data_IF_659117168338
#
_entry.id   IF_659117168338
#
_cell.length_a   1.000
_cell.length_b   1.000
_cell.length_c   1.000
_cell.angle_alpha   90.00
_cell.angle_beta   90.00
_cell.angle_gamma   90.00
#
_symmetry.space_group_name_H-M   'P 1'
#
loop_
_entity.id
_entity.type
_entity.pdbx_description
1 polymer ?
#
# COMPACT_ATOMS: atom_id res chain seq x y z
N UNK A 1 6.42 21.42 -19.08
CA UNK A 1 7.82 20.91 -18.40
C UNK A 1 8.56 22.17 -18.23
N UNK A 2 8.18 22.95 -17.05
CA UNK A 2 8.92 24.30 -16.50
C UNK A 2 9.30 23.95 -15.10
N UNK A 3 8.98 23.51 -14.39
CA UNK A 3 9.29 23.46 -13.13
C UNK A 3 9.63 21.73 -12.43
N UNK A 4 10.03 21.17 -13.61
CA UNK A 4 10.01 19.35 -13.62
C UNK A 4 11.03 19.17 -11.96
N UNK A 5 12.53 19.82 -11.95
CA UNK A 5 13.17 20.02 -10.89
C UNK A 5 12.47 19.96 -9.71
N UNK A 6 12.15 21.30 -9.39
CA UNK A 6 11.16 21.44 -8.05
C UNK A 6 10.30 20.60 -7.75
N UNK A 7 9.34 19.90 -8.78
CA UNK A 7 8.48 18.80 -8.23
C UNK A 7 9.09 17.29 -7.64
N UNK A 8 10.33 17.09 -8.73
CA UNK A 8 11.00 15.90 -8.23
C UNK A 8 11.52 16.40 -6.35
N UNK A 9 12.29 17.45 -6.51
CA UNK A 9 12.86 17.97 -5.24
C UNK A 9 11.55 17.82 -3.74
N UNK A 10 10.18 18.59 -4.13
CA UNK A 10 9.29 18.64 -3.17
C UNK A 10 9.18 17.06 -3.01
N UNK A 11 8.91 16.00 -3.83
CA UNK A 11 8.45 14.87 -3.88
C UNK A 11 9.11 14.25 -3.17
N UNK A 12 10.89 14.02 -3.60
CA UNK A 12 11.70 13.23 -2.13
C UNK A 12 11.65 13.74 -0.87
N UNK A 13 11.44 15.09 -0.46
CA UNK A 13 11.90 15.44 -0.01
C UNK A 13 10.43 15.62 1.09
N UNK A 14 9.19 15.67 0.52
CA UNK A 14 7.82 15.36 1.44
C UNK A 14 7.41 14.46 1.13
N UNK A 15 7.42 13.08 0.50
CA UNK A 15 6.34 11.93 0.24
C UNK A 15 7.13 10.64 0.44
N UNK A 16 8.51 10.61 0.09
CA UNK A 16 9.78 9.42 -0.18
C UNK A 16 10.10 9.36 1.41
N UNK A 17 9.07 7.99 2.01
CA UNK A 17 9.47 8.43 3.90
C UNK A 17 10.24 6.60 2.90
N UNK A 18 11.92 6.90 3.24
CA UNK A 18 12.29 5.62 3.01
C UNK A 18 12.44 4.71 4.19
N UNK A 19 12.75 5.13 4.78
CA UNK A 19 12.66 4.26 6.50
C UNK A 19 11.43 4.05 7.29
N UNK A 20 10.47 4.17 6.61
CA UNK A 20 8.65 3.59 6.99
C UNK A 20 9.14 2.57 7.03
N UNK A 21 8.17 2.22 8.71
CA UNK A 21 8.09 0.71 8.22
C UNK A 21 6.49 0.36 8.84
N UNK A 22 5.82 -0.85 8.15
CA UNK A 22 4.98 -1.44 7.92
C UNK A 22 3.74 -1.13 9.86
N UNK A 23 2.78 -0.62 9.53
CA UNK A 23 2.01 -0.54 10.61
C UNK A 23 0.41 -1.50 10.92
N UNK A 24 0.30 -1.44 11.88
CA UNK A 24 -0.77 -2.41 12.35
C UNK A 24 -1.67 -3.03 11.14
N UNK A 25 -2.38 -2.18 10.27
CA UNK A 25 -3.09 -2.28 9.55
C UNK A 25 -2.37 -3.69 8.28
N UNK A 26 -1.04 -2.77 7.90
CA UNK A 26 -0.16 -3.88 6.75
C UNK A 26 0.04 -5.06 7.42
N UNK A 27 0.44 -4.85 8.68
CA UNK A 27 0.70 -6.46 9.53
C UNK A 27 -0.68 -7.44 9.59
N UNK A 28 -1.74 -6.32 9.69
CA UNK A 28 -2.80 -7.62 9.92
C UNK A 28 -3.09 -8.40 8.77
N UNK A 29 -3.20 -7.17 7.48
CA UNK A 29 -3.33 -7.86 5.99
C UNK A 29 -2.70 -8.94 5.87
N UNK A 30 -1.14 -8.98 6.10
CA UNK A 30 -0.43 -9.79 6.22
C UNK A 30 -0.92 -11.48 7.06
N UNK A 31 -0.99 -11.02 7.64
CA UNK A 31 -1.53 -12.13 8.61
C UNK A 31 -2.96 -12.88 8.09
N UNK A 32 -4.01 -11.84 7.92
CA UNK A 32 -5.04 -12.67 7.14
C UNK A 32 -5.00 -13.12 5.69
N UNK A 33 -3.81 -13.14 4.73
CA UNK A 33 -2.93 -13.38 3.78
C UNK A 33 -2.85 -14.71 4.12
N UNK A 34 -1.67 -14.87 5.03
CA UNK A 34 -1.18 -15.94 5.57
C UNK A 34 -2.17 -17.18 5.97
N UNK A 35 -3.68 -16.66 6.68
CA UNK A 35 -4.21 -17.67 7.47
C UNK A 35 -5.62 -17.79 6.05
N UNK A 36 -5.11 -17.38 4.97
CA UNK A 36 -5.92 -18.28 3.82
C UNK A 36 -7.20 -17.27 3.62
N UNK A 37 -7.33 -16.08 4.15
CA UNK A 37 -8.72 -15.11 4.91
C UNK A 37 -8.87 -13.99 3.44
N UNK A 38 -7.82 -13.39 3.08
CA UNK A 38 -7.50 -12.77 1.74
C UNK A 38 -7.12 -13.42 0.91
N UNK A 39 -7.83 -12.85 0.14
CA UNK A 39 -7.17 -12.68 -1.62
C UNK A 39 -6.20 -12.23 -2.41
N UNK A 40 -6.47 -11.04 -2.35
CA UNK A 40 -5.57 -9.79 -2.93
C UNK A 40 -5.67 -8.86 -2.04
N UNK A 41 -4.41 -7.37 -1.54
CA UNK A 41 -4.66 -6.47 -1.23
C UNK A 41 -4.76 -5.52 -2.52
N UNK A 42 -5.54 -4.69 -2.61
CA UNK A 42 -5.09 -3.51 -4.15
C UNK A 42 -5.14 -1.79 -2.81
N UNK A 43 -4.08 -1.74 -3.43
CA UNK A 43 -3.48 -0.23 -3.08
C UNK A 43 -3.07 0.77 -4.02
N UNK A 44 -3.30 1.97 -3.74
CA UNK A 44 -2.30 2.98 -4.39
C UNK A 44 -1.21 3.71 -3.46
N UNK A 45 -0.86 2.97 -2.35
CA UNK A 45 0.28 2.97 -1.88
C UNK A 45 1.56 2.57 -2.78
N UNK A 46 2.71 2.95 -3.07
CA UNK A 46 4.21 3.11 -3.77
C UNK A 46 4.70 2.76 -2.98
N UNK A 47 4.75 2.78 -1.09
CA UNK A 47 5.91 3.05 -0.28
C UNK A 47 6.66 1.27 -0.35
N UNK A 48 6.16 0.56 -0.55
CA UNK A 48 6.58 -0.78 -0.42
C UNK A 48 6.09 -1.45 1.16
N UNK A 49 4.86 -0.62 1.60
CA UNK A 49 5.08 -0.84 3.16
C UNK A 49 4.16 -2.76 3.45
N UNK A 50 3.47 -2.79 2.46
CA UNK A 50 2.47 -4.20 2.44
C UNK A 50 3.74 -5.69 2.42
N UNK A 51 4.58 -5.29 1.05
CA UNK A 51 5.24 -6.06 0.68
C UNK A 51 6.19 -6.43 2.06
N UNK A 52 7.29 -5.20 2.92
CA UNK A 52 7.59 -5.18 3.84
C UNK A 52 6.84 -5.87 5.07
N UNK A 53 5.60 -5.78 4.77
CA UNK A 53 4.35 -6.60 6.16
C UNK A 53 4.39 -7.71 5.86
N UNK A 54 4.51 -8.49 4.55
CA UNK A 54 5.20 -10.07 4.12
C UNK A 54 3.43 -10.06 3.39
N UNK A 55 2.68 -9.21 2.50
CA UNK A 55 1.94 -9.58 1.63
C UNK A 55 2.62 -10.15 0.38
N UNK A 56 1.52 -10.95 -0.10
CA UNK A 56 2.40 -11.63 -1.39
C UNK A 56 1.41 -11.41 -2.89
N UNK A 57 0.66 -11.08 -2.33
CA UNK A 57 -0.42 -10.82 -3.85
C UNK A 57 -0.73 -9.73 -3.81
N UNK A 58 -0.56 -8.71 -4.36
CA UNK A 58 -1.10 -7.11 -4.13
C UNK A 58 -1.05 -7.10 -5.69
N UNK A 59 -1.92 -5.46 -5.95
CA UNK A 59 -2.26 -4.74 -6.87
C UNK A 59 -1.81 -3.74 -6.62
N UNK A 60 -0.83 -2.70 -6.91
CA UNK A 60 -0.41 -1.10 -6.97
C UNK A 60 -0.69 -0.74 -8.21
N UNK A 61 -1.75 0.14 -8.11
CA UNK A 61 -2.01 1.30 -9.49
C UNK A 61 -1.71 2.66 -9.05
N UNK A 62 -1.03 2.64 -10.34
CA UNK A 62 -0.11 4.45 -10.46
C UNK A 62 -0.85 5.35 -10.53
N UNK A 63 -2.05 5.56 -9.68
CA UNK A 63 -2.90 6.93 -9.57
C UNK A 63 -2.17 7.95 -8.35
N UNK A 64 -1.82 8.99 -7.84
CA UNK A 64 -1.72 10.13 -7.01
C UNK A 64 -2.57 9.57 -5.88
N UNK A 65 -2.92 8.92 -4.75
CA UNK A 65 -3.94 8.93 -4.23
C UNK A 65 -3.14 8.47 -2.62
N UNK A 66 -3.46 9.11 -1.88
CA UNK A 66 -3.08 9.60 -0.55
C UNK A 66 -3.35 8.46 0.35
N UNK A 67 -4.27 7.74 0.29
CA UNK A 67 -4.64 6.74 1.32
C UNK A 67 -5.97 5.29 0.66
N UNK A 68 -5.46 4.77 -0.08
CA UNK A 68 -7.15 3.97 -0.38
C UNK A 68 -6.17 2.05 -0.75
N UNK A 69 -6.14 1.23 0.47
CA UNK A 69 -6.58 0.07 0.43
C UNK A 69 -7.16 -0.39 0.75
N UNK A 70 -7.93 -1.59 -0.57
CA UNK A 70 -8.93 -2.26 -0.47
C UNK A 70 -8.56 -3.55 -0.51
N UNK A 71 -9.30 -4.34 0.31
CA UNK A 71 -9.06 -5.69 0.54
C UNK A 71 -10.47 -7.13 -0.40
N UNK A 72 -9.74 -7.95 -0.63
CA UNK A 72 -10.46 -8.84 -1.62
C UNK A 72 -10.95 -10.10 -0.70
N UNK A 73 -12.02 -10.30 0.57
CA UNK A 73 -12.05 -11.08 1.06
C UNK A 73 -12.53 -12.21 0.07
N UNK A 74 -12.09 -13.96 1.07
CA UNK A 74 -12.50 -15.30 0.26
C UNK A 74 -14.32 -15.10 0.54
N UNK A 75 -14.52 -14.64 1.90
CA UNK A 75 -15.70 -14.93 2.19
C UNK A 75 -16.68 -13.30 1.91
N UNK A 76 -17.92 -13.05 1.62
CA UNK A 76 -19.06 -12.33 1.11
C UNK A 76 -18.99 -10.75 1.80
N UNK A 77 -17.56 -10.67 2.52
CA UNK A 77 -17.54 -9.16 3.36
C UNK A 77 -16.47 -8.46 2.99
N UNK A 78 -16.50 -7.27 2.12
CA UNK A 78 -15.00 -6.42 1.82
C UNK A 78 -15.43 -5.68 3.24
N UNK A 79 -13.89 -5.71 3.84
CA UNK A 79 -13.63 -4.98 4.77
C UNK A 79 -12.77 -4.02 4.34
N UNK A 80 -13.06 -2.55 4.14
CA UNK A 80 -12.23 -1.47 3.95
C UNK A 80 -11.98 -1.37 5.47
N UNK A 81 -10.35 -0.77 5.41
CA UNK A 81 -9.57 -0.07 6.37
C UNK A 81 -8.81 0.93 6.11
#
# INVERSE_FOLDING_TARGET
>A
MQHTEEFYDFYKEKMMFLDAKPNKAHLKLAELEAAGKLTAVITQNIDGLHQAAGSKMYWSFMEVSTAITACVAKSSTVHVL
#
